data_IF_471657719671
#
_entry.id   IF_471657719671
#
_cell.length_a   1.000
_cell.length_b   1.000
_cell.length_c   1.000
_cell.angle_alpha   90.00
_cell.angle_beta   90.00
_cell.angle_gamma   90.00
#
_symmetry.space_group_name_H-M   'P 1'
#
loop_
_entity.id
_entity.type
_entity.pdbx_description
1 polymer ?
#
# COMPACT_ATOMS: atom_id res chain seq x y z
N UNK A 1 -49.12 20.47 -28.32
CA UNK A 1 -47.48 20.57 -28.94
C UNK A 1 -46.45 20.86 -27.95
N UNK A 2 -47.16 22.13 -27.51
CA UNK A 2 -45.62 22.72 -26.45
C UNK A 2 -45.78 21.71 -24.90
N UNK A 3 -46.31 21.37 -24.63
CA UNK A 3 -46.17 19.99 -23.65
C UNK A 3 -44.90 18.94 -24.23
N UNK A 4 -45.95 18.41 -25.12
CA UNK A 4 -44.72 17.36 -25.66
C UNK A 4 -43.13 17.70 -25.76
N UNK A 5 -43.36 19.07 -26.60
CA UNK A 5 -41.90 19.83 -26.62
C UNK A 5 -41.25 19.78 -25.28
N UNK A 6 -41.53 20.19 -24.41
CA UNK A 6 -41.16 20.42 -23.14
C UNK A 6 -40.67 18.70 -22.55
N UNK A 7 -41.70 18.06 -22.31
CA UNK A 7 -41.57 16.80 -21.87
C UNK A 7 -40.26 16.04 -22.94
N UNK A 8 -40.53 16.23 -23.51
CA UNK A 8 -39.18 15.87 -24.70
C UNK A 8 -37.78 16.04 -24.31
N UNK A 9 -37.35 17.95 -24.17
CA UNK A 9 -36.43 18.36 -24.16
C UNK A 9 -35.91 17.99 -22.30
N UNK A 10 -36.92 17.66 -21.74
CA UNK A 10 -36.26 17.40 -20.41
C UNK A 10 -36.15 16.09 -20.06
N UNK A 11 -36.39 15.09 -21.09
CA UNK A 11 -35.99 13.67 -20.65
C UNK A 11 -34.56 14.04 -21.79
N UNK A 12 -34.34 14.40 -22.90
CA UNK A 12 -33.31 14.59 -23.58
C UNK A 12 -31.73 14.73 -22.63
N UNK A 13 -32.10 15.76 -22.12
CA UNK A 13 -31.59 16.48 -20.63
C UNK A 13 -31.05 15.99 -19.95
N UNK A 14 -32.32 15.27 -19.41
CA UNK A 14 -31.94 13.84 -18.22
C UNK A 14 -30.89 12.89 -18.48
N UNK A 15 -31.04 12.45 -19.66
CA UNK A 15 -29.88 11.31 -20.11
C UNK A 15 -28.98 11.54 -20.52
N UNK A 16 -28.84 12.53 -21.02
CA UNK A 16 -27.16 13.60 -21.63
C UNK A 16 -26.95 14.04 -19.93
N UNK A 17 -27.25 14.33 -18.85
CA UNK A 17 -26.92 14.78 -17.50
C UNK A 17 -26.68 13.47 -16.77
N UNK A 18 -27.24 11.99 -16.87
CA UNK A 18 -27.17 10.88 -16.65
C UNK A 18 -25.88 10.35 -17.13
N UNK A 19 -26.07 10.23 -18.57
CA UNK A 19 -24.61 9.64 -19.16
C UNK A 19 -23.56 10.28 -18.88
N UNK A 20 -23.14 11.44 -19.03
CA UNK A 20 -21.98 12.09 -18.17
C UNK A 20 -21.82 11.96 -16.89
N UNK A 21 -22.29 11.84 -16.15
CA UNK A 21 -22.60 11.85 -14.62
C UNK A 21 -21.98 10.42 -14.24
N UNK A 22 -22.54 9.45 -15.08
CA UNK A 22 -22.53 7.97 -15.08
C UNK A 22 -21.14 7.63 -15.14
N UNK A 23 -20.67 7.95 -16.51
CA UNK A 23 -19.51 7.87 -17.66
C UNK A 23 -18.35 8.47 -16.01
N UNK A 24 -18.32 9.12 -15.47
CA UNK A 24 -17.49 9.63 -14.57
C UNK A 24 -17.69 9.11 -13.27
N UNK A 25 -18.73 8.82 -12.83
CA UNK A 25 -19.13 8.06 -11.25
C UNK A 25 -18.77 6.21 -11.85
N UNK A 26 -18.65 5.82 -12.87
CA UNK A 26 -18.32 4.59 -12.74
C UNK A 26 -16.23 4.91 -13.02
N UNK A 27 -16.31 5.55 -13.75
CA UNK A 27 -14.61 6.10 -13.71
C UNK A 27 -14.12 6.25 -12.31
N UNK A 28 -14.80 6.74 -11.48
CA UNK A 28 -14.18 7.26 -9.88
C UNK A 28 -14.80 6.25 -9.31
N UNK A 29 -15.20 5.11 -9.59
CA UNK A 29 -16.06 3.74 -8.85
C UNK A 29 -15.00 2.54 -8.80
N UNK A 30 -14.53 2.66 -10.31
CA UNK A 30 -13.43 1.96 -10.28
C UNK A 30 -12.22 2.17 -9.98
N UNK A 31 -11.80 3.94 -9.16
CA UNK A 31 -10.96 3.57 -8.81
C UNK A 31 -10.98 3.45 -7.37
N UNK A 32 -9.60 2.34 -7.42
CA UNK A 32 -9.84 1.03 -6.46
C UNK A 32 -8.80 2.08 -4.76
N UNK A 33 -10.34 1.72 -3.81
CA UNK A 33 -9.75 2.48 -2.42
C UNK A 33 -8.35 2.95 -2.45
N UNK A 34 -7.60 4.19 -2.39
CA UNK A 34 -6.24 3.79 -2.11
C UNK A 34 -5.90 3.34 -0.72
N UNK A 35 -4.65 1.73 -0.97
CA UNK A 35 -4.64 1.14 0.06
C UNK A 35 -4.09 1.97 1.38
N UNK A 36 -4.99 2.59 2.10
CA UNK A 36 -4.10 3.14 3.22
C UNK A 36 -3.75 2.39 4.36
N UNK A 37 -2.49 2.65 4.79
CA UNK A 37 -1.63 2.02 5.92
C UNK A 37 -1.91 2.60 7.42
N UNK A 38 -2.50 1.32 7.95
CA UNK A 38 -2.73 2.34 9.22
C UNK A 38 -1.82 1.38 10.27
N UNK A 39 -1.09 1.92 11.44
CA UNK A 39 -0.41 1.61 11.87
C UNK A 39 -1.02 0.39 13.05
N UNK A 40 -2.05 0.98 13.86
CA UNK A 40 -2.60 0.09 14.72
C UNK A 40 -3.47 -1.33 13.75
N UNK A 41 -3.64 -1.12 12.49
CA UNK A 41 -4.07 -2.19 11.85
C UNK A 41 -3.15 -3.42 11.12
N UNK A 42 -2.07 -2.62 10.90
CA UNK A 42 -0.72 -3.19 10.67
C UNK A 42 -0.22 -4.13 12.05
N UNK A 43 0.18 -3.56 12.89
CA UNK A 43 0.60 -3.81 14.18
C UNK A 43 -0.55 -5.26 14.54
N UNK A 44 -1.61 -5.59 14.39
CA UNK A 44 -2.45 -6.65 14.61
C UNK A 44 -2.04 -7.37 13.72
N UNK A 45 -1.89 -6.94 12.40
CA UNK A 45 -2.24 -8.03 10.74
C UNK A 45 -0.50 -8.63 11.44
N UNK A 46 0.29 -8.06 11.80
CA UNK A 46 1.86 -8.43 11.45
C UNK A 46 1.50 -9.06 13.20
N UNK A 47 1.18 -9.05 14.10
CA UNK A 47 1.32 -9.96 15.16
C UNK A 47 0.95 -11.08 15.40
N UNK A 48 -0.04 -11.47 13.84
CA UNK A 48 -0.79 -12.99 13.52
C UNK A 48 0.37 -13.48 12.36
N UNK A 49 0.86 -12.64 11.84
CA UNK A 49 1.80 -13.40 10.74
C UNK A 49 3.28 -13.46 10.93
N UNK A 50 3.92 -13.43 11.99
CA UNK A 50 4.96 -13.45 12.37
C UNK A 50 4.97 -14.74 13.79
N UNK A 51 5.81 -15.57 13.87
CA UNK A 51 5.92 -16.36 14.92
C UNK A 51 5.46 -16.65 16.06
N UNK A 52 4.72 -17.05 16.57
CA UNK A 52 4.46 -17.06 18.17
C UNK A 52 5.32 -16.79 19.38
N UNK A 53 6.54 -17.28 18.77
CA UNK A 53 7.26 -16.94 19.97
C UNK A 53 7.89 -15.79 19.55
N UNK A 54 8.32 -14.82 18.43
CA UNK A 54 8.69 -14.09 18.47
C UNK A 54 7.50 -12.90 18.48
N UNK A 55 6.53 -12.92 18.04
CA UNK A 55 5.59 -12.16 18.76
C UNK A 55 5.62 -11.93 20.17
N UNK A 56 4.92 -12.83 20.88
CA UNK A 56 5.04 -12.90 22.63
C UNK A 56 6.41 -12.51 23.22
N UNK A 57 7.43 -12.48 22.42
CA UNK A 57 8.88 -11.60 22.93
C UNK A 57 9.03 -9.98 22.58
N UNK A 58 7.96 -9.55 22.01
CA UNK A 58 7.93 -8.16 21.36
C UNK A 58 6.55 -7.49 21.97
N UNK A 59 6.98 -6.53 22.52
CA UNK A 59 5.88 -5.65 23.70
C UNK A 59 5.11 -4.81 22.53
N UNK A 60 3.97 -4.76 22.19
CA UNK A 60 3.31 -4.31 21.42
C UNK A 60 3.63 -2.63 20.74
N UNK A 61 4.40 -2.05 21.84
CA UNK A 61 4.81 -0.58 21.59
C UNK A 61 6.54 -0.74 20.82
N UNK A 62 6.54 -1.59 21.17
CA UNK A 62 8.02 -2.11 20.31
C UNK A 62 7.93 -2.84 18.68
N UNK A 63 6.61 -3.55 18.68
CA UNK A 63 6.04 -3.79 17.24
C UNK A 63 5.95 -2.46 16.38
N UNK A 64 4.82 -1.25 17.11
CA UNK A 64 4.67 -0.35 16.55
C UNK A 64 5.71 0.80 15.81
N UNK A 65 6.42 1.00 17.28
CA UNK A 65 7.88 1.31 16.73
C UNK A 65 8.96 0.48 15.58
N UNK A 66 9.22 -0.37 15.84
CA UNK A 66 9.44 -1.28 14.38
C UNK A 66 8.56 -1.13 12.95
N UNK A 67 7.77 -0.96 12.83
CA UNK A 67 6.94 -0.71 12.01
C UNK A 67 7.05 0.57 11.19
N UNK A 68 6.77 1.43 12.07
CA UNK A 68 7.37 2.73 11.69
C UNK A 68 8.18 3.13 11.09
N UNK A 69 9.64 2.40 11.85
CA UNK A 69 10.77 2.41 11.07
C UNK A 69 11.16 1.87 10.29
N UNK A 70 10.15 0.24 9.93
CA UNK A 70 10.66 0.18 8.87
C UNK A 70 9.91 0.68 7.69
N UNK A 71 8.68 1.67 7.87
CA UNK A 71 7.89 2.04 7.04
C UNK A 71 9.02 3.34 6.52
N UNK A 72 9.25 3.81 7.07
CA UNK A 72 10.18 4.93 7.11
C UNK A 72 11.71 4.50 6.32
N UNK A 73 12.16 3.39 6.83
CA UNK A 73 13.36 3.13 5.66
C UNK A 73 12.78 2.80 3.98
N UNK A 74 11.34 2.19 3.74
CA UNK A 74 10.91 2.20 2.79
C UNK A 74 10.50 3.57 1.93
N UNK A 75 10.15 4.14 2.60
CA UNK A 75 9.62 5.32 1.80
C UNK A 75 10.81 6.23 1.49
N UNK A 76 12.18 6.12 2.35
CA UNK A 76 13.04 6.85 1.82
C UNK A 76 14.59 6.22 1.04
N UNK A 77 14.10 5.00 0.69
CA UNK A 77 15.27 4.16 -0.11
C UNK A 77 15.03 4.96 -1.37
N UNK A 78 15.93 5.16 -1.80
CA UNK A 78 15.86 5.63 -3.41
C UNK A 78 15.00 4.56 -4.61
N UNK A 79 14.41 5.10 -5.24
CA UNK A 79 13.70 4.49 -6.08
C UNK A 79 14.36 2.95 -6.51
N UNK A 80 13.41 1.66 -6.48
CA UNK A 80 13.73 0.79 -7.32
C UNK A 80 13.51 1.54 -9.06
N UNK A 81 14.84 1.77 -9.56
CA UNK A 81 14.56 2.17 -11.01
C UNK A 81 14.21 0.50 -11.81
N UNK A 82 13.31 0.78 -12.35
CA UNK A 82 12.19 -0.39 -13.19
C UNK A 82 13.48 -0.10 -14.18
N UNK A 83 13.92 -1.90 -14.70
CA UNK A 83 14.91 -1.37 -16.11
C UNK A 83 13.70 -2.07 -17.49
N UNK A 84 12.86 -0.29 -17.87
CA UNK A 84 11.97 -0.43 -18.07
C UNK A 84 11.53 1.17 -18.53
N UNK A 85 11.96 1.62 -19.89
CA UNK A 85 11.11 3.40 -20.26
C UNK A 85 9.71 2.54 -20.36
N UNK A 86 8.61 2.74 -19.44
CA UNK A 86 7.01 2.63 -19.77
C UNK A 86 6.27 3.85 -18.94
N UNK A 87 6.70 5.10 -20.18
CA UNK A 87 6.10 5.90 -19.74
C UNK A 87 4.43 6.09 -19.35
N UNK A 88 3.64 5.38 -19.90
CA UNK A 88 2.30 5.05 -19.43
C UNK A 88 2.17 5.08 -17.93
N UNK A 89 3.31 4.66 -16.86
CA UNK A 89 2.36 4.17 -15.34
C UNK A 89 2.37 5.01 -15.21
N UNK A 90 1.42 6.00 -15.13
CA UNK A 90 0.80 6.82 -14.67
C UNK A 90 -0.46 6.46 -13.54
N UNK A 91 -0.64 5.84 -13.03
CA UNK A 91 -1.86 4.90 -12.90
C UNK A 91 -1.38 3.92 -11.56
N UNK A 92 -0.09 3.32 -11.42
CA UNK A 92 -0.23 2.37 -10.46
C UNK A 92 0.45 3.06 -9.31
N UNK A 93 -0.31 3.46 -7.84
CA UNK A 93 0.60 4.17 -6.68
C UNK A 93 1.36 2.91 -6.22
N UNK A 94 1.95 1.86 -6.67
CA UNK A 94 2.84 1.19 -5.92
C UNK A 94 4.19 1.15 -6.25
N UNK A 95 4.70 1.10 -4.40
CA UNK A 95 5.71 1.21 -4.57
C UNK A 95 6.71 0.09 -4.44
N UNK A 96 7.65 0.05 -5.35
CA UNK A 96 8.35 -1.37 -6.09
C UNK A 96 9.92 -1.41 -5.00
N UNK A 97 9.54 -2.57 -4.01
CA UNK A 97 11.13 -2.67 -2.70
C UNK A 97 11.88 -3.87 -3.69
N UNK A 98 13.03 -3.65 -3.64
CA UNK A 98 13.96 -4.56 -3.94
C UNK A 98 14.09 -5.27 -2.50
N UNK A 99 14.85 -6.30 -2.72
CA UNK A 99 15.80 -7.10 -1.80
C UNK A 99 16.68 -6.03 -0.51
N UNK A 100 17.19 -5.22 -1.45
CA UNK A 100 18.70 -4.65 -1.61
C UNK A 100 17.86 -3.13 -0.42
N UNK A 101 16.52 -2.85 -0.55
CA UNK A 101 15.92 -1.60 0.06
C UNK A 101 15.67 -2.12 1.04
N UNK A 102 15.15 -3.08 1.23
CA UNK A 102 14.64 -3.51 2.42
C UNK A 102 15.36 -4.40 3.52
N UNK A 103 16.79 -4.05 3.69
CA UNK A 103 17.86 -4.67 4.69
C UNK A 103 17.27 -4.79 5.72
N UNK A 104 16.85 -5.60 6.53
CA UNK A 104 16.47 -5.69 8.36
C UNK A 104 17.83 -5.70 8.99
N UNK A 105 19.52 -5.99 8.28
CA UNK A 105 20.04 -5.53 9.20
C UNK A 105 20.28 -3.92 8.99
N UNK A 106 19.87 -2.79 8.24
CA UNK A 106 20.56 -1.81 8.46
C UNK A 106 18.70 -1.16 9.12
N UNK A 107 17.60 -1.66 9.56
CA UNK A 107 16.76 -1.60 9.65
C UNK A 107 17.27 -1.82 11.51
N UNK A 108 17.91 -2.85 11.81
CA UNK A 108 18.19 -3.42 12.86
C UNK A 108 18.77 -2.58 13.80
N UNK A 109 20.45 -2.04 12.64
CA UNK A 109 21.50 -0.94 13.40
C UNK A 109 20.47 0.48 13.76
N UNK A 110 19.37 0.68 13.15
CA UNK A 110 18.36 1.98 13.12
C UNK A 110 17.96 1.84 14.28
N UNK A 111 17.21 0.45 14.25
CA UNK A 111 16.36 1.00 15.63
C UNK A 111 17.51 0.67 17.10
N UNK A 112 18.34 -0.10 17.33
CA UNK A 112 19.31 0.01 18.17
C UNK A 112 19.90 1.04 18.21
N UNK A 113 20.45 2.12 17.24
CA UNK A 113 20.87 3.55 18.37
C UNK A 113 19.42 3.93 18.19
N UNK A 114 18.58 3.63 18.07
CA UNK A 114 17.05 4.75 18.62
C UNK A 114 16.91 4.15 20.30
N UNK A 115 17.32 2.83 21.00
CA UNK A 115 17.60 2.25 22.09
C UNK A 115 16.08 1.42 21.70
N UNK A 116 15.45 0.84 21.04
CA UNK A 116 15.05 -0.25 21.29
C UNK A 116 15.67 -1.87 21.13
N UNK A 117 15.13 -2.16 22.42
CA UNK A 117 15.51 -3.75 22.87
C UNK A 117 15.50 -5.07 21.85
N UNK A 118 15.30 -4.98 20.71
CA UNK A 118 15.29 -6.37 19.54
C UNK A 118 16.39 -6.67 19.32
N UNK A 119 16.02 -8.29 19.09
CA UNK A 119 17.20 -9.22 18.57
C UNK A 119 16.82 -8.69 16.81
N UNK A 120 17.77 -9.48 16.05
CA UNK A 120 17.86 -9.43 14.62
C UNK A 120 17.04 -10.12 14.07
N UNK A 121 16.89 -11.04 14.55
CA UNK A 121 15.72 -12.12 14.10
C UNK A 121 14.19 -11.78 14.19
N UNK A 122 13.70 -10.48 15.29
CA UNK A 122 12.77 -10.59 15.47
C UNK A 122 12.81 -9.32 14.23
N UNK A 123 13.63 -7.89 14.19
CA UNK A 123 13.57 -7.44 12.72
C UNK A 123 12.77 -7.84 12.01
N UNK A 124 14.07 -9.20 11.43
CA UNK A 124 13.63 -9.69 9.85
C UNK A 124 12.58 -10.36 9.79
N UNK A 125 12.00 -10.92 11.25
CA UNK A 125 10.65 -11.93 10.80
C UNK A 125 9.32 -10.56 10.81
N UNK A 126 9.22 -9.80 11.36
CA UNK A 126 8.62 -8.52 11.68
C UNK A 126 8.65 -7.84 10.82
N UNK A 127 9.90 -7.09 9.49
CA UNK A 127 10.13 -6.61 8.47
C UNK A 127 9.53 -7.69 7.13
N UNK A 128 9.41 -8.70 7.10
CA UNK A 128 9.36 -10.20 6.42
C UNK A 128 7.81 -9.91 6.05
N UNK A 129 7.37 -10.01 7.80
CA UNK A 129 5.39 -9.95 7.87
C UNK A 129 4.85 -8.91 7.11
N UNK A 130 6.06 -7.44 7.84
CA UNK A 130 5.11 -6.16 7.22
C UNK A 130 5.40 -6.06 5.91
N UNK A 131 6.08 -6.70 5.06
CA UNK A 131 6.25 -6.71 3.53
C UNK A 131 5.35 -7.51 2.82
N UNK A 132 5.17 -8.51 3.76
CA UNK A 132 3.40 -9.78 3.30
C UNK A 132 2.23 -8.56 3.60
N UNK A 133 2.29 -7.95 4.56
CA UNK A 133 1.10 -7.31 4.98
C UNK A 133 0.55 -5.62 3.76
N UNK A 134 1.65 -5.50 3.59
CA UNK A 134 1.82 -4.45 1.99
C UNK A 134 1.59 -5.06 0.91
N UNK A 135 1.72 -6.29 0.47
CA UNK A 135 1.36 -6.92 -0.26
C UNK A 135 -0.23 -7.21 -0.57
N UNK A 136 -0.82 -7.52 0.92
CA UNK A 136 -1.92 -7.98 0.97
C UNK A 136 -2.77 -6.93 0.93
N UNK A 137 -2.53 -5.42 1.34
CA UNK A 137 -3.26 -4.41 0.92
C UNK A 137 -3.03 -3.97 -0.32
N UNK A 138 -2.15 -4.52 -1.43
CA UNK A 138 -1.54 -3.80 -2.38
C UNK A 138 -0.88 -2.22 -2.77
N UNK A 139 -0.11 -2.21 -0.79
CA UNK A 139 0.76 -1.07 -1.51
C UNK A 139 1.58 -1.46 -1.85
N UNK A 140 2.14 -2.62 -2.07
CA UNK A 140 3.32 -3.12 -3.06
C UNK A 140 3.08 -3.32 -4.21
N UNK A 141 3.61 -3.47 -5.40
CA UNK A 141 3.47 -4.58 -6.49
C UNK A 141 4.60 -5.23 -6.43
N UNK A 142 4.11 -6.56 -6.89
CA UNK A 142 5.12 -7.44 -7.07
C UNK A 142 5.23 -7.46 -8.64
N UNK A 143 7.07 -7.23 -8.89
CA UNK A 143 7.51 -7.55 -10.22
C UNK A 143 7.98 -8.87 -10.30
N UNK A 144 7.12 -9.50 -11.31
CA UNK A 144 6.62 -10.29 -11.81
C UNK A 144 8.63 -10.51 -12.79
N UNK A 145 9.57 -11.58 -12.52
CA UNK A 145 10.55 -11.37 -13.26
C UNK A 145 10.80 -11.65 -14.50
N UNK A 146 9.65 -12.55 -15.30
CA UNK A 146 8.90 -13.11 -16.02
C UNK A 146 8.11 -12.43 -17.48
N UNK A 147 8.02 -10.74 -16.96
CA UNK A 147 7.26 -9.64 -17.47
C UNK A 147 6.63 -10.63 -18.62
N UNK A 148 5.09 -10.47 -17.92
CA UNK A 148 4.32 -10.28 -19.48
C UNK A 148 3.92 -9.12 -19.87
#
# INVERSE_FOLDING_TARGET
MIVAVIVISLVIGFVVAAGVVGTQAQRLGRQRREPVWRLAEAAEVVADLVPFDIAAALEPSELEALLRAHLNQLQFAPPATPDGDDPDAEGETGTTVTEDQSSAADLYRSVRRDGLEVSLEQVSAVADAHLEYLRLIGALAVVDPDGS
#
